data_IF_810804419321
#
_entry.id   IF_810804419321
#
_cell.length_a   1.000
_cell.length_b   1.000
_cell.length_c   1.000
_cell.angle_alpha   90.00
_cell.angle_beta   90.00
_cell.angle_gamma   90.00
#
_symmetry.space_group_name_H-M   'P 1'
#
loop_
_entity.id
_entity.type
_entity.pdbx_description
1 polymer ?
#
# COMPACT_ATOMS: atom_id res chain seq x y z
N UNK A 1 16.20 0.80 27.09
CA UNK A 1 16.37 1.49 25.27
C UNK A 1 14.47 0.86 25.15
N UNK A 2 13.93 1.75 24.94
CA UNK A 2 12.28 1.55 24.18
C UNK A 2 12.33 0.94 22.73
N UNK A 3 11.33 0.32 22.40
CA UNK A 3 11.22 -0.32 20.52
C UNK A 3 11.48 0.72 20.18
N UNK A 4 10.58 1.96 20.17
CA UNK A 4 10.29 3.23 19.34
C UNK A 4 11.78 3.87 19.13
N UNK A 5 12.95 3.48 20.15
CA UNK A 5 14.35 4.37 20.12
C UNK A 5 15.43 2.91 19.30
N UNK A 6 14.88 2.05 19.01
CA UNK A 6 15.89 0.49 18.57
C UNK A 6 15.14 1.09 17.19
N UNK A 7 14.10 1.28 16.86
CA UNK A 7 13.82 1.36 15.52
C UNK A 7 14.09 2.64 14.90
N UNK A 8 14.20 4.09 15.52
CA UNK A 8 14.46 4.97 14.89
C UNK A 8 15.90 4.96 14.37
N UNK A 9 16.65 4.46 15.58
CA UNK A 9 18.40 4.17 15.33
C UNK A 9 18.58 3.31 14.38
N UNK A 10 17.79 2.08 13.93
CA UNK A 10 18.09 1.34 13.01
C UNK A 10 17.50 2.07 11.13
N UNK A 11 16.09 2.37 11.72
CA UNK A 11 16.43 3.59 10.05
C UNK A 11 16.86 4.70 10.05
N UNK A 12 17.57 5.32 10.63
CA UNK A 12 18.48 6.46 10.68
C UNK A 12 19.91 5.98 9.95
N UNK A 13 20.37 4.60 10.60
CA UNK A 13 21.60 3.61 10.13
C UNK A 13 21.53 3.16 8.80
N UNK A 14 20.07 2.81 8.40
CA UNK A 14 20.34 2.82 7.16
C UNK A 14 20.36 3.28 5.91
N UNK A 15 18.95 4.25 6.35
CA UNK A 15 18.46 4.82 5.30
C UNK A 15 18.94 6.48 5.55
N UNK A 16 19.54 6.98 6.17
CA UNK A 16 20.32 7.89 6.81
C UNK A 16 19.19 9.32 7.67
N UNK A 17 19.53 10.66 7.23
CA UNK A 17 18.89 11.44 7.94
C UNK A 17 17.92 11.72 6.99
N UNK A 18 17.69 11.58 6.12
CA UNK A 18 16.40 12.10 5.14
C UNK A 18 15.25 11.00 5.84
N UNK A 19 15.59 10.07 7.08
CA UNK A 19 15.07 9.00 7.34
C UNK A 19 14.01 9.53 8.46
N UNK A 20 14.50 10.70 9.19
CA UNK A 20 13.90 11.65 10.59
C UNK A 20 12.79 12.12 10.59
N UNK A 21 12.41 12.16 9.50
CA UNK A 21 11.08 12.48 9.32
C UNK A 21 10.43 11.07 8.28
N UNK A 22 8.82 10.68 8.79
CA UNK A 22 8.32 9.58 8.46
C UNK A 22 8.76 8.35 9.24
N UNK A 23 9.71 7.97 9.93
CA UNK A 23 10.17 6.83 10.18
C UNK A 23 9.31 6.22 11.07
N UNK A 24 8.56 6.82 11.81
CA UNK A 24 7.21 6.55 12.86
C UNK A 24 6.02 5.71 12.12
N UNK A 25 5.97 6.31 10.53
CA UNK A 25 4.90 5.86 9.90
C UNK A 25 5.30 4.63 8.81
N UNK A 26 6.95 4.71 8.47
CA UNK A 26 7.35 3.73 8.24
C UNK A 26 7.25 2.51 8.86
N UNK A 27 7.77 2.47 10.44
CA UNK A 27 7.42 1.75 11.73
C UNK A 27 6.53 0.40 11.57
N UNK A 28 4.91 1.90 11.40
CA UNK A 28 3.79 1.42 11.92
C UNK A 28 3.58 0.50 10.24
N UNK A 29 3.85 1.21 9.56
CA UNK A 29 3.76 0.19 7.81
C UNK A 29 4.39 -1.62 8.21
N UNK A 30 5.38 -1.53 8.67
CA UNK A 30 6.28 -2.50 8.72
C UNK A 30 5.27 -3.26 9.82
N UNK A 31 4.74 -3.04 10.74
CA UNK A 31 4.09 -3.54 11.86
C UNK A 31 2.84 -4.01 11.43
N UNK A 32 2.25 -3.34 10.21
CA UNK A 32 0.85 -3.61 9.52
C UNK A 32 1.42 -4.90 8.88
N UNK A 33 2.33 -5.04 8.21
CA UNK A 33 2.75 -5.92 7.33
C UNK A 33 3.14 -7.03 8.10
N UNK A 34 3.78 -7.02 9.35
CA UNK A 34 4.43 -8.11 10.64
C UNK A 34 2.57 -9.30 10.89
N UNK A 35 1.89 -8.26 10.91
CA UNK A 35 0.42 -8.63 11.35
C UNK A 35 -0.29 -8.84 10.69
N UNK A 36 -0.12 -8.90 9.21
CA UNK A 36 -1.10 -9.70 8.18
C UNK A 36 -1.90 -8.95 7.47
N UNK A 37 -1.93 -7.45 7.92
CA UNK A 37 -3.07 -6.33 7.70
C UNK A 37 -2.56 -5.90 6.56
N UNK A 38 -1.58 -5.79 5.80
CA UNK A 38 -1.59 -5.00 4.57
C UNK A 38 -0.27 -5.43 4.21
N UNK A 39 -0.05 -5.42 2.50
CA UNK A 39 1.66 -5.13 2.34
C UNK A 39 1.82 -3.58 2.41
N UNK A 40 3.38 -3.60 2.25
CA UNK A 40 3.46 -1.90 2.26
C UNK A 40 4.51 -2.03 0.99
N UNK A 41 4.07 -0.50 0.09
CA UNK A 41 5.33 -0.09 -0.77
C UNK A 41 6.26 0.61 0.19
N UNK A 42 6.98 1.06 0.46
CA UNK A 42 7.98 2.06 0.89
C UNK A 42 8.71 2.70 -0.27
N UNK A 43 8.98 2.65 -1.48
CA UNK A 43 9.86 3.55 -2.31
C UNK A 43 9.88 4.90 -2.00
N UNK A 44 8.76 5.20 -1.69
CA UNK A 44 8.33 6.95 -2.05
C UNK A 44 9.09 7.47 -0.64
N UNK A 45 9.12 7.07 0.31
CA UNK A 45 9.82 7.93 1.77
C UNK A 45 10.88 8.24 1.19
N UNK A 46 12.10 7.22 1.16
CA UNK A 46 13.43 7.65 1.01
C UNK A 46 13.97 7.20 -0.13
N UNK A 47 13.35 6.29 -1.52
CA UNK A 47 14.54 6.04 -2.56
C UNK A 47 14.91 4.61 -2.23
N UNK A 48 14.29 3.90 -1.22
CA UNK A 48 14.93 2.71 -0.99
C UNK A 48 14.76 1.94 -2.06
N UNK A 49 16.38 0.69 -2.37
CA UNK A 49 16.16 0.09 -3.40
C UNK A 49 15.81 -0.95 -2.07
N UNK A 50 16.03 -2.48 -3.13
CA UNK A 50 16.11 -3.65 -2.84
C UNK A 50 17.14 -3.96 -1.51
N UNK A 51 18.16 -3.96 -1.79
CA UNK A 51 19.01 -4.45 -0.65
C UNK A 51 19.39 -3.52 0.66
N UNK A 52 18.95 -2.78 0.05
CA UNK A 52 18.82 -1.32 1.70
C UNK A 52 17.72 -2.33 2.61
N UNK A 53 16.27 -2.06 1.29
CA UNK A 53 15.26 -2.72 2.20
C UNK A 53 15.37 -4.11 3.19
N UNK A 54 16.37 -5.06 2.72
CA UNK A 54 16.73 -6.46 2.80
C UNK A 54 17.32 -6.12 4.14
N UNK A 55 18.48 -5.47 4.21
CA UNK A 55 19.38 -5.21 5.33
C UNK A 55 18.09 -4.11 6.33
N UNK A 56 17.60 -3.78 5.86
CA UNK A 56 16.43 -2.99 7.04
C UNK A 56 15.44 -4.12 7.69
N UNK A 57 15.02 -5.06 6.77
CA UNK A 57 14.00 -6.15 7.28
C UNK A 57 14.94 -7.15 8.24
N UNK A 58 16.27 -7.29 8.02
CA UNK A 58 17.29 -8.15 9.06
C UNK A 58 17.54 -7.46 9.82
N UNK A 59 18.12 -6.34 9.77
CA UNK A 59 18.56 -5.65 11.23
C UNK A 59 16.98 -5.34 12.22
N UNK A 60 15.64 -5.16 11.61
CA UNK A 60 14.44 -5.11 12.45
C UNK A 60 14.78 -6.64 13.02
N UNK A 61 14.30 -7.41 12.13
CA UNK A 61 14.62 -9.32 12.92
C UNK A 61 15.42 -9.28 14.18
N UNK A 62 16.79 -9.10 13.66
CA UNK A 62 17.69 -9.81 14.45
C UNK A 62 17.37 -9.09 15.65
N UNK A 63 16.97 -7.97 15.82
CA UNK A 63 16.56 -6.87 17.33
C UNK A 63 15.27 -7.27 17.56
N UNK A 64 14.77 -8.21 17.45
CA UNK A 64 13.60 -9.19 17.39
C UNK A 64 12.01 -7.66 17.64
N UNK A 65 12.34 -6.90 16.88
CA UNK A 65 11.08 -6.12 16.30
C UNK A 65 9.96 -6.61 15.55
N UNK A 66 10.30 -7.27 14.43
CA UNK A 66 9.55 -7.83 13.62
C UNK A 66 9.64 -9.82 13.74
N UNK A 67 8.61 -10.10 13.07
CA UNK A 67 9.01 -11.80 13.20
C UNK A 67 10.32 -12.05 11.60
N UNK A 68 10.49 -13.01 11.43
CA UNK A 68 11.03 -13.26 10.71
C UNK A 68 10.59 -13.68 8.93
N UNK A 69 9.26 -13.82 9.15
CA UNK A 69 8.27 -13.68 8.06
C UNK A 69 7.76 -12.83 6.76
N UNK A 70 8.84 -11.94 7.04
CA UNK A 70 8.83 -10.51 6.36
C UNK A 70 9.54 -10.81 5.17
N UNK A 71 9.40 -10.70 3.80
CA UNK A 71 10.23 -10.47 2.53
C UNK A 71 10.09 -9.21 1.92
N UNK A 72 10.93 -9.29 1.02
CA UNK A 72 10.90 -8.12 0.13
C UNK A 72 10.70 -8.52 -1.09
N UNK A 73 9.88 -7.84 -2.20
CA UNK A 73 9.30 -8.10 -3.78
C UNK A 73 9.80 -7.06 -4.30
N UNK A 74 11.00 -7.10 -5.60
CA UNK A 74 11.14 -6.54 -6.17
C UNK A 74 10.39 -6.44 -7.15
N UNK A 75 9.57 -5.09 -7.64
CA UNK A 75 8.74 -5.45 -9.01
C UNK A 75 9.56 -3.82 -9.83
N UNK A 76 9.73 -4.15 -10.65
CA UNK A 76 10.67 -3.25 -11.62
C UNK A 76 11.91 -2.64 -10.72
N UNK A 77 11.94 -1.35 -10.15
CA UNK A 77 12.51 -0.60 -9.67
C UNK A 77 12.19 -0.64 -8.19
N UNK A 78 10.79 -0.64 -7.81
CA UNK A 78 10.75 -0.54 -7.06
C UNK A 78 10.41 -1.64 -5.82
N UNK A 79 9.68 -1.44 -4.70
CA UNK A 79 9.82 -2.88 -3.54
C UNK A 79 8.60 -2.59 -2.95
N UNK A 80 7.95 -3.95 -2.86
CA UNK A 80 6.93 -4.31 -1.81
C UNK A 80 7.40 -5.12 -0.71
N UNK A 81 7.21 -5.05 0.75
CA UNK A 81 7.06 -5.23 1.63
C UNK A 81 6.10 -6.39 2.36
N UNK A 82 5.98 -7.42 2.22
CA UNK A 82 4.84 -8.44 2.71
C UNK A 82 5.46 -9.54 3.48
N UNK A 83 4.14 -10.14 4.29
CA UNK A 83 4.45 -11.29 4.88
C UNK A 83 3.86 -12.53 4.29
N UNK A 84 4.65 -13.45 4.31
CA UNK A 84 4.65 -15.10 3.37
C UNK A 84 3.51 -15.48 3.46
N UNK A 85 2.82 -15.51 4.81
CA UNK A 85 1.43 -15.91 5.14
C UNK A 85 0.47 -15.19 4.25
N UNK A 86 0.85 -13.87 3.66
CA UNK A 86 -0.17 -12.93 3.32
C UNK A 86 -0.60 -13.15 1.76
N UNK A 87 -0.12 -14.12 1.01
CA UNK A 87 -0.23 -14.61 -0.52
C UNK A 87 -1.74 -15.15 -0.30
N UNK A 88 -2.06 -15.97 0.58
CA UNK A 88 -2.98 -16.81 0.39
C UNK A 88 -4.36 -16.45 0.47
N UNK A 89 -4.53 -14.85 1.26
CA UNK A 89 -5.26 -14.21 1.06
C UNK A 89 -5.48 -12.79 0.52
N UNK A 90 -4.40 -12.22 0.01
CA UNK A 90 -4.37 -11.60 -1.04
C UNK A 90 -5.41 -12.23 -2.48
N UNK A 91 -4.63 -13.63 -2.95
CA UNK A 91 -5.40 -14.24 -3.78
C UNK A 91 -7.09 -14.24 -3.72
N UNK A 92 -7.26 -14.46 -2.31
CA UNK A 92 -8.52 -15.33 -2.03
C UNK A 92 -9.54 -13.55 -2.05
N UNK A 93 -8.47 -12.47 -2.12
CA UNK A 93 -9.28 -11.40 -1.88
C UNK A 93 -9.24 -10.49 -3.90
N UNK A 94 -8.80 -11.46 -4.24
CA UNK A 94 -8.42 -11.08 -5.90
C UNK A 94 -8.85 -11.78 -6.86
N UNK A 95 -9.90 -12.71 -6.53
CA UNK A 95 -10.38 -13.14 -7.26
C UNK A 95 -11.82 -12.26 -8.65
N UNK A 96 -11.99 -13.13 -9.48
CA UNK A 96 -12.54 -11.54 -10.82
C UNK A 96 -14.19 -11.32 -10.27
N UNK A 97 -14.52 -11.95 -9.07
CA UNK A 97 -15.80 -11.56 -8.36
C UNK A 97 -15.54 -10.61 -7.83
N UNK A 98 -14.12 -10.62 -6.83
CA UNK A 98 -13.79 -9.69 -5.61
C UNK A 98 -13.34 -8.20 -5.95
N UNK A 99 -12.30 -8.36 -7.18
CA UNK A 99 -11.64 -7.29 -7.48
C UNK A 99 -12.22 -6.57 -9.20
N UNK A 100 -12.45 -5.29 -8.87
CA UNK A 100 -12.72 -4.60 -9.66
C UNK A 100 -11.63 -3.87 -10.98
N UNK A 101 -11.73 -3.92 -12.07
CA UNK A 101 -10.67 -2.98 -12.86
C UNK A 101 -11.66 -1.99 -13.02
N UNK A 102 -10.92 -0.59 -13.12
CA UNK A 102 -11.17 0.82 -13.44
C UNK A 102 -10.25 1.08 -14.73
N UNK A 103 -10.78 1.26 -16.21
CA UNK A 103 -9.91 1.94 -17.66
C UNK A 103 -9.93 3.35 -17.26
N UNK A 104 -9.23 4.09 -17.03
CA UNK A 104 -8.73 5.00 -17.36
C UNK A 104 -7.86 5.80 -18.36
N UNK A 105 -7.85 4.83 -19.46
CA UNK A 105 -7.08 5.17 -20.75
C UNK A 105 -7.89 6.19 -21.41
N UNK A 106 -6.18 7.22 -21.85
CA UNK A 106 -6.24 8.57 -22.16
C UNK A 106 -7.83 8.96 -23.22
N UNK A 107 -7.65 8.29 -23.89
CA UNK A 107 -8.88 8.43 -24.62
C UNK A 107 -10.00 8.17 -24.77
N UNK A 108 -10.77 7.76 -23.76
CA UNK A 108 -11.99 7.90 -22.99
C UNK A 108 -12.80 8.82 -22.33
N UNK A 109 -13.72 8.77 -22.92
CA UNK A 109 -14.30 10.23 -22.27
C UNK A 109 -14.86 10.07 -21.01
N UNK A 110 -14.55 9.39 -20.44
CA UNK A 110 -14.84 9.03 -18.96
C UNK A 110 -13.98 7.80 -18.41
N UNK A 111 -13.65 7.69 -17.36
CA UNK A 111 -13.06 6.25 -16.74
C UNK A 111 -14.73 5.48 -16.47
N UNK A 112 -14.27 3.83 -16.91
CA UNK A 112 -15.38 3.17 -16.98
C UNK A 112 -14.81 1.80 -16.48
N UNK A 113 -16.00 0.83 -16.18
CA UNK A 113 -15.48 -0.30 -15.58
C UNK A 113 -15.19 -1.42 -16.55
N UNK A 114 -13.73 -2.26 -16.60
CA UNK A 114 -13.26 -3.47 -17.34
C UNK A 114 -14.77 -4.20 -16.97
N UNK A 115 -15.41 -4.38 -18.13
CA UNK A 115 -15.75 -5.57 -18.26
C UNK A 115 -15.44 -6.85 -19.41
N UNK A 116 -14.18 -6.66 -20.20
CA UNK A 116 -13.66 -7.78 -20.65
C UNK A 116 -12.24 -8.05 -19.72
N UNK A 117 -12.40 -9.08 -19.03
CA UNK A 117 -11.22 -9.51 -18.39
C UNK A 117 -9.71 -9.97 -19.60
N UNK A 118 -10.08 -9.70 -20.42
CA UNK A 118 -8.80 -10.41 -21.29
C UNK A 118 -7.52 -9.09 -21.14
N UNK A 119 -8.39 -7.71 -21.13
CA UNK A 119 -7.53 -6.62 -21.16
C UNK A 119 -6.69 -6.91 -19.82
N UNK A 120 -7.07 -7.52 -19.06
CA UNK A 120 -6.05 -7.41 -17.35
C UNK A 120 -5.59 -8.74 -17.21
N UNK A 121 -6.17 -9.66 -18.54
CA UNK A 121 -5.46 -11.13 -18.00
C UNK A 121 -3.74 -11.43 -17.82
N UNK A 122 -3.11 -10.87 -18.50
CA UNK A 122 -1.53 -10.93 -18.14
C UNK A 122 -0.88 -10.52 -16.49
N UNK A 123 -1.57 -8.65 -16.38
CA UNK A 123 -1.29 -8.62 -15.04
C UNK A 123 -1.97 -9.50 -13.91
N UNK A 124 -2.83 -9.87 -14.30
CA UNK A 124 -3.40 -10.77 -13.04
C UNK A 124 -2.89 -12.57 -13.17
N UNK A 125 -2.46 -12.68 -14.32
CA UNK A 125 -1.70 -13.73 -14.38
C UNK A 125 0.13 -13.50 -13.54
N UNK A 126 0.79 -12.58 -13.78
CA UNK A 126 1.67 -12.17 -12.73
C UNK A 126 1.89 -12.32 -12.01
N UNK A 127 0.82 -11.39 -11.08
CA UNK A 127 -0.23 -11.72 -10.00
C UNK A 127 0.13 -13.05 -9.44
N UNK A 128 -1.18 -13.53 -9.86
CA UNK A 128 -1.55 -15.26 -9.79
C UNK A 128 0.08 -16.05 -10.00
N UNK A 129 0.79 -15.53 -10.62
CA UNK A 129 2.49 -16.58 -10.62
C UNK A 129 3.24 -15.94 -9.04
N UNK A 130 3.04 -15.29 -8.94
CA UNK A 130 3.66 -14.41 -7.61
C UNK A 130 2.86 -15.18 -5.90
N UNK A 131 1.71 -15.40 -6.73
CA UNK A 131 1.05 -15.92 -5.24
C UNK A 131 1.40 -16.98 -4.88
N UNK A 132 1.44 -17.87 -6.35
CA UNK A 132 1.81 -19.56 -5.88
C UNK A 132 3.25 -19.88 -6.27
N UNK A 133 4.12 -19.01 -6.01
CA UNK A 133 5.81 -18.99 -5.64
C UNK A 133 6.01 -19.21 -4.33
N UNK A 134 6.29 -20.51 -4.41
CA UNK A 134 6.95 -20.62 -2.79
C UNK A 134 8.63 -20.90 -2.90
N UNK A 135 8.99 -19.31 -2.82
CA UNK A 135 10.79 -19.29 -2.55
C UNK A 135 11.21 -19.77 -1.70
N UNK A 136 12.92 -19.85 -1.64
CA UNK A 136 13.61 -19.63 -0.39
C UNK A 136 12.86 -19.14 1.00
N UNK A 137 13.01 -20.48 2.09
CA UNK A 137 12.56 -19.80 2.92
C UNK A 137 12.82 -18.94 4.40
N UNK A 138 14.66 -18.21 3.58
CA UNK A 138 15.54 -17.44 4.05
C UNK A 138 14.65 -16.08 4.49
N UNK A 139 15.04 -15.26 6.10
CA UNK A 139 14.25 -14.03 6.42
C UNK A 139 15.06 -13.07 5.49
N UNK A 140 13.99 -12.01 5.01
CA UNK A 140 14.68 -11.06 4.14
C UNK A 140 15.04 -11.26 3.13
N UNK A 141 14.46 -12.54 2.55
CA UNK A 141 15.04 -12.88 0.77
C UNK A 141 14.54 -11.61 0.15
N UNK A 142 15.29 -11.78 -0.98
CA UNK A 142 14.44 -10.73 -2.11
C UNK A 142 14.14 -11.35 -2.85
N UNK A 143 12.45 -11.24 -3.77
CA UNK A 143 12.04 -11.95 -4.74
C UNK A 143 12.02 -10.87 -5.64
N UNK A 144 12.11 -11.35 -7.08
CA UNK A 144 11.68 -10.26 -8.21
C UNK A 144 10.38 -11.12 -9.21
N UNK A 145 9.57 -10.04 -9.21
CA UNK A 145 8.47 -10.65 -10.29
C UNK A 145 9.16 -10.30 -11.96
N UNK A 146 8.94 -10.84 -12.65
CA UNK A 146 9.55 -10.89 -13.85
C UNK A 146 8.52 -10.57 -14.17
N UNK A 147 8.65 -9.04 -15.02
CA UNK A 147 7.89 -8.00 -15.63
C UNK A 147 7.64 -8.26 -16.58
N UNK A 148 6.43 -9.46 -17.85
CA UNK A 148 6.47 -9.69 -19.01
C UNK A 148 5.72 -8.70 -19.53
N UNK A 149 6.10 -8.58 -20.79
CA UNK A 149 5.26 -7.57 -21.82
C UNK A 149 4.24 -7.84 -21.46
N UNK A 150 3.59 -6.78 -21.67
CA UNK A 150 1.97 -6.19 -21.57
C UNK A 150 1.17 -6.21 -20.13
N UNK A 151 2.24 -6.26 -19.18
CA UNK A 151 1.98 -6.50 -17.97
C UNK A 151 1.50 -4.85 -17.68
N UNK A 152 0.41 -4.47 -17.00
CA UNK A 152 0.19 -2.94 -16.56
C UNK A 152 0.67 -3.11 -15.43
N UNK A 153 2.13 -2.80 -14.85
CA UNK A 153 2.91 -2.50 -13.67
C UNK A 153 1.88 -1.63 -12.72
N UNK A 154 1.65 -0.17 -12.92
CA UNK A 154 0.35 0.19 -11.82
C UNK A 154 -0.61 -0.82 -11.10
N UNK A 155 -1.26 -1.54 -12.26
CA UNK A 155 -2.41 -2.32 -11.62
C UNK A 155 -1.62 -3.19 -11.37
N UNK A 156 -0.80 -3.99 -11.07
CA UNK A 156 0.22 -5.25 -10.43
C UNK A 156 0.15 -4.50 -9.50
N UNK A 157 0.90 -3.02 -8.85
CA UNK A 157 1.15 -2.77 -7.75
C UNK A 157 -0.84 -2.51 -6.76
N UNK A 158 -1.44 -2.30 -7.49
CA UNK A 158 -3.28 -2.48 -6.92
C UNK A 158 -3.28 -3.67 -6.63
N UNK A 159 -2.98 -4.45 -7.30
CA UNK A 159 -3.26 -6.00 -6.70
C UNK A 159 -2.06 -6.81 -5.58
N UNK A 160 -0.94 -6.16 -5.67
CA UNK A 160 -0.33 -6.60 -4.76
C UNK A 160 -0.50 -5.71 -3.13
N UNK A 161 -1.09 -4.63 -3.17
CA UNK A 161 -1.15 -4.04 -2.56
C UNK A 161 -2.79 -4.36 -1.53
N UNK A 162 -3.28 -4.82 -2.07
CA UNK A 162 -4.94 -5.67 -1.55
C UNK A 162 -5.92 -4.51 -1.72
N UNK A 163 -5.67 -3.93 -2.84
CA UNK A 163 -7.01 -2.54 -3.31
C UNK A 163 -8.28 -3.51 -4.21
N UNK A 164 -9.30 -2.80 -3.55
CA UNK A 164 -10.53 -3.36 -4.01
C UNK A 164 -10.65 -3.05 -5.60
N UNK A 165 -10.36 -2.20 -5.97
CA UNK A 165 -10.74 -1.15 -7.09
C UNK A 165 -9.20 -1.00 -7.68
N UNK A 166 -8.71 -1.00 -8.96
CA UNK A 166 -7.62 -1.30 -9.72
C UNK A 166 -7.54 -0.29 -10.98
N UNK A 167 -6.60 0.61 -10.90
CA UNK A 167 -6.79 1.46 -12.19
C UNK A 167 -6.02 0.47 -13.05
N UNK A 168 -6.23 0.45 -14.68
CA UNK A 168 -5.96 -0.02 -15.75
C UNK A 168 -5.57 1.20 -16.68
N UNK A 169 -4.88 1.12 -17.45
CA UNK A 169 -5.16 2.43 -18.75
C UNK A 169 -4.12 1.32 -19.65
N UNK A 170 -4.19 1.74 -20.91
CA UNK A 170 -3.64 0.88 -22.17
C UNK A 170 -2.21 1.63 -22.57
N UNK A 171 -1.48 0.90 -22.19
CA UNK A 171 -0.04 1.81 -22.27
C UNK A 171 0.48 1.74 -23.99
N UNK A 172 -0.33 0.58 -24.61
CA UNK A 172 0.01 0.81 -25.80
C UNK A 172 -0.63 2.08 -26.74
N UNK A 173 -1.57 2.75 -25.85
CA UNK A 173 -2.20 4.24 -26.52
C UNK A 173 -1.56 5.12 -25.65
N UNK A 174 -1.33 5.37 -25.07
CA UNK A 174 -0.99 6.47 -24.14
C UNK A 174 0.49 6.22 -22.41
N UNK A 175 1.19 6.69 -22.42
CA UNK A 175 1.34 7.17 -20.92
C UNK A 175 0.71 7.63 -20.09
N UNK A 176 0.04 8.19 -20.47
CA UNK A 176 -1.08 9.54 -19.48
C UNK A 176 -2.69 8.44 -19.29
N UNK A 177 -3.19 9.21 -18.42
CA UNK A 177 -4.61 8.71 -18.11
C UNK A 177 -5.49 9.77 -17.95
N UNK A 178 -7.07 9.39 -17.84
CA UNK A 178 -7.84 10.30 -17.88
C UNK A 178 -8.27 10.65 -16.71
N UNK A 179 -7.65 10.61 -15.95
CA UNK A 179 -8.15 11.04 -14.08
C UNK A 179 -8.14 12.99 -14.11
N UNK A 180 -7.26 13.34 -15.05
CA UNK A 180 -7.00 14.45 -14.84
C UNK A 180 -8.38 15.40 -15.27
N UNK A 181 -8.93 16.25 -14.31
CA UNK A 181 -10.18 17.05 -13.74
C UNK A 181 -10.87 16.19 -13.45
N UNK A 182 -11.24 15.17 -13.54
CA UNK A 182 -12.40 13.75 -12.89
C UNK A 182 -12.18 13.78 -11.22
N UNK A 183 -13.15 14.23 -11.06
CA UNK A 183 -13.68 14.15 -9.44
C UNK A 183 -13.36 12.47 -9.14
N UNK A 184 -12.78 12.50 -8.02
CA UNK A 184 -12.58 11.12 -7.19
C UNK A 184 -13.38 11.31 -5.81
N UNK A 185 -13.38 10.06 -5.56
CA UNK A 185 -14.08 9.75 -3.99
C UNK A 185 -12.55 8.80 -3.26
N UNK A 186 -11.99 9.60 -2.60
CA UNK A 186 -11.03 8.64 -1.53
C UNK A 186 -11.42 7.70 -0.66
N UNK A 187 -10.90 6.79 -0.59
CA UNK A 187 -11.62 5.95 0.19
C UNK A 187 -10.34 5.54 1.21
N UNK A 188 -10.01 5.52 2.84
CA UNK A 188 -8.91 5.20 3.80
C UNK A 188 -10.00 4.16 4.98
N UNK A 189 -9.42 3.57 5.09
CA UNK A 189 -9.27 2.38 6.24
C UNK A 189 -8.15 2.99 7.31
N UNK A 190 -8.92 3.98 8.47
CA UNK A 190 -7.97 4.47 9.44
C UNK A 190 -7.93 3.41 10.86
N UNK A 191 -6.59 3.31 11.13
CA UNK A 191 -6.81 2.74 12.37
C UNK A 191 -6.43 3.65 13.37
N UNK A 192 -6.86 3.32 14.24
CA UNK A 192 -6.66 4.31 16.09
C UNK A 192 -5.46 3.45 16.71
N UNK A 193 -4.10 4.27 16.91
CA UNK A 193 -3.27 3.37 17.60
C UNK A 193 -3.56 2.77 19.31
N UNK A 194 -3.27 2.00 19.49
CA UNK A 194 -3.51 1.66 20.78
C UNK A 194 -2.16 2.91 21.14
N UNK A 195 -2.36 3.74 22.37
CA UNK A 195 -1.65 4.69 22.91
C UNK A 195 -0.02 3.59 23.44
N UNK A 196 1.02 3.58 22.42
CA UNK A 196 2.16 3.06 22.79
C UNK A 196 2.16 4.55 24.75
N UNK A 197 2.39 3.96 25.67
CA UNK A 197 2.26 4.74 26.82
C UNK A 197 4.06 5.33 26.57
N UNK A 198 4.17 6.59 25.88
CA UNK A 198 4.92 7.92 25.24
C UNK A 198 4.21 8.93 24.98
N UNK A 199 3.34 9.60 25.29
CA UNK A 199 2.35 10.53 25.92
C UNK A 199 3.12 11.74 26.54
N UNK A 200 4.30 11.83 27.07
CA UNK A 200 5.01 13.19 27.71
C UNK A 200 5.81 14.33 27.21
N UNK A 201 5.55 15.18 26.42
CA UNK A 201 6.62 16.34 25.86
C UNK A 201 6.73 15.85 24.39
N UNK A 202 5.62 17.09 23.79
CA UNK A 202 6.12 18.54 23.36
C UNK A 202 5.68 18.74 22.10
N UNK A 203 4.20 19.31 21.73
CA UNK A 203 3.43 19.96 21.14
C UNK A 203 4.72 21.59 20.48
N UNK A 204 5.67 21.52 19.69
CA UNK A 204 5.22 22.90 19.41
C UNK A 204 5.08 22.43 17.69
N UNK A 205 4.10 23.29 17.13
CA UNK A 205 4.10 23.55 16.05
C UNK A 205 4.55 24.08 15.16
N UNK A 206 5.22 24.02 14.27
CA UNK A 206 5.86 25.31 12.87
C UNK A 206 5.11 24.42 11.56
N UNK A 207 4.34 25.77 11.02
CA UNK A 207 3.68 25.63 9.84
C UNK A 207 4.42 25.64 8.46
N UNK A 208 3.94 25.50 7.68
CA UNK A 208 3.79 25.35 5.81
C UNK A 208 5.18 25.11 5.07
N UNK A 209 5.10 24.40 4.41
CA UNK A 209 5.23 24.01 3.17
C UNK A 209 5.08 23.09 2.23
N UNK A 210 4.35 23.63 1.28
CA UNK A 210 3.64 22.27 -0.04
C UNK A 210 4.78 21.64 -0.52
N UNK A 211 4.89 20.20 -0.20
CA UNK A 211 5.60 19.34 -1.72
C UNK A 211 4.77 18.11 -2.06
N UNK A 212 4.54 17.58 -2.94
CA UNK A 212 3.57 16.38 -3.89
C UNK A 212 3.02 15.22 -3.04
N UNK A 213 1.74 15.44 -3.25
CA UNK A 213 1.11 14.37 -2.44
C UNK A 213 1.50 12.97 -2.96
N UNK A 214 2.26 12.15 -1.84
CA UNK A 214 2.02 10.91 -1.71
C UNK A 214 1.09 10.51 -0.62
N UNK A 215 0.92 9.18 -0.52
CA UNK A 215 -0.43 9.17 0.75
C UNK A 215 0.63 8.82 1.76
N UNK A 216 1.64 9.61 2.30
CA UNK A 216 2.03 9.83 4.23
C UNK A 216 0.95 9.68 5.26
N UNK A 217 1.38 8.74 5.63
CA UNK A 217 1.19 8.74 7.09
C UNK A 217 0.92 9.93 7.66
N UNK A 218 0.27 10.85 7.35
CA UNK A 218 -0.21 12.41 8.70
C UNK A 218 -0.55 11.96 9.75
N UNK A 219 0.50 11.99 10.90
CA UNK A 219 -0.24 12.10 11.92
C UNK A 219 -1.03 13.40 11.86
N UNK A 220 -1.87 13.74 11.41
CA UNK A 220 -2.58 15.08 11.68
C UNK A 220 -3.65 14.91 12.52
N UNK A 221 -4.10 15.97 13.71
CA UNK A 221 -4.68 15.67 14.88
C UNK A 221 -5.85 15.15 14.98
N UNK A 222 -6.08 13.96 14.18
CA UNK A 222 -7.13 12.78 14.66
C UNK A 222 -6.01 11.81 14.93
N UNK A 223 -5.80 11.31 15.87
CA UNK A 223 -4.73 10.28 16.43
C UNK A 223 -5.20 8.74 15.93
N UNK A 224 -5.26 8.63 14.21
CA UNK A 224 -5.11 7.61 13.70
C UNK A 224 -4.43 7.73 12.67
N UNK A 225 -4.29 6.17 12.31
CA UNK A 225 -3.28 6.10 11.06
C UNK A 225 -3.49 5.55 9.79
N UNK A 226 -3.92 6.05 8.39
CA UNK A 226 -3.91 4.87 7.13
C UNK A 226 -3.70 4.10 7.00
N UNK A 227 -4.37 2.89 6.94
CA UNK A 227 -3.61 1.77 6.84
C UNK A 227 -3.82 1.56 5.39
N UNK A 228 -5.28 2.03 4.60
CA UNK A 228 -5.11 1.84 3.41
C UNK A 228 -5.74 3.04 2.66
N UNK A 229 -6.03 3.40 1.69
CA UNK A 229 -5.86 4.50 1.01
C UNK A 229 -5.78 4.72 -0.75
N UNK A 230 -6.98 5.01 -1.26
CA UNK A 230 -7.23 4.61 -2.65
C UNK A 230 -8.43 5.28 -3.34
N UNK A 231 -8.55 5.67 -4.06
CA UNK A 231 -8.98 6.70 -4.65
C UNK A 231 -10.23 5.92 -5.93
N UNK A 232 -11.78 6.20 -5.89
CA UNK A 232 -12.33 5.46 -7.43
C UNK A 232 -12.75 7.02 -7.84
N UNK A 233 -12.75 7.05 -9.04
CA UNK A 233 -13.75 8.27 -9.97
C UNK A 233 -15.27 8.40 -9.50
N UNK A 234 -15.61 9.53 -9.40
CA UNK A 234 -16.86 10.01 -8.79
C UNK A 234 -17.96 9.20 -9.80
N UNK A 235 -17.76 8.79 -10.89
CA UNK A 235 -18.65 8.46 -12.11
C UNK A 235 -18.71 7.05 -11.51
N UNK A 236 -18.30 5.79 -11.33
CA UNK A 236 -18.00 4.79 -11.18
C UNK A 236 -18.68 4.15 -9.68
N UNK A 237 -18.61 5.19 -9.22
CA UNK A 237 -18.71 5.09 -7.38
C UNK A 237 -20.33 4.10 -6.94
N UNK A 238 -21.38 4.75 -7.76
CA UNK A 238 -22.71 3.98 -7.64
C UNK A 238 -22.33 2.20 -8.04
N UNK A 239 -21.73 2.16 -8.98
CA UNK A 239 -21.11 0.62 -9.14
C UNK A 239 -20.51 -0.03 -8.45
N UNK A 240 -19.39 0.64 -7.80
CA UNK A 240 -18.32 -0.15 -7.06
C UNK A 240 -18.38 0.04 -5.51
N UNK A 241 -19.11 0.80 -5.00
CA UNK A 241 -19.38 1.44 -3.49
C UNK A 241 -19.54 0.53 -2.79
N UNK A 242 -20.81 -0.82 -3.14
CA UNK A 242 -21.10 -1.79 -2.07
C UNK A 242 -19.93 -2.72 -1.81
N UNK A 243 -19.42 -3.03 -2.73
CA UNK A 243 -18.26 -3.88 -3.69
C UNK A 243 -16.96 -3.73 -2.59
N UNK A 244 -16.30 -2.17 -2.59
CA UNK A 244 -15.39 -1.61 -1.43
C UNK A 244 -15.89 -2.01 0.17
N UNK A 245 -17.24 -1.56 0.54
CA UNK A 245 -17.85 -2.23 1.64
C UNK A 245 -17.64 -3.10 2.02
N UNK A 246 -17.82 -4.10 0.74
CA UNK A 246 -18.12 -5.64 1.41
C UNK A 246 -16.47 -6.28 1.54
N UNK A 247 -15.63 -5.55 0.97
CA UNK A 247 -14.49 -5.69 1.04
C UNK A 247 -13.61 -5.03 2.35
N UNK A 248 -13.78 -4.35 2.55
CA UNK A 248 -13.59 -3.99 3.79
C UNK A 248 -14.26 -4.49 4.95
N UNK A 249 -15.50 -4.67 5.22
CA UNK A 249 -16.34 -5.92 6.33
C UNK A 249 -15.28 -7.30 6.19
N UNK A 250 -14.61 -7.96 4.82
CA UNK A 250 -14.21 -9.12 4.82
C UNK A 250 -12.62 -8.72 5.46
N UNK A 251 -12.08 -7.82 4.85
CA UNK A 251 -11.26 -7.39 6.03
C UNK A 251 -10.99 -7.45 7.40
N UNK A 252 -11.74 -6.61 7.84
CA UNK A 252 -11.80 -6.46 9.40
C UNK A 252 -12.02 -7.31 9.67
N UNK A 253 -12.77 -8.31 9.83
CA UNK A 253 -13.22 -9.83 10.71
C UNK A 253 -11.96 -10.75 10.21
N UNK A 254 -11.23 -10.77 8.99
CA UNK A 254 -10.29 -12.01 8.79
C UNK A 254 -8.95 -11.47 9.31
N UNK A 255 -8.82 -10.03 9.28
CA UNK A 255 -7.29 -9.52 9.89
C UNK A 255 -7.21 -9.35 11.39
N UNK A 256 -6.07 -9.64 12.02
CA UNK A 256 -5.88 -9.56 13.42
C UNK A 256 -5.47 -7.86 14.11
N UNK A 257 -5.89 -6.70 13.57
CA UNK A 257 -5.62 -5.63 13.85
C UNK A 257 -5.89 -4.84 15.07
N UNK A 258 -6.47 -5.92 15.85
CA UNK A 258 -6.79 -5.43 17.78
C UNK A 258 -5.51 -5.48 17.99
N UNK A 259 -4.45 -6.37 17.69
CA UNK A 259 -2.92 -5.99 18.58
C UNK A 259 -2.11 -4.56 18.17
N UNK A 260 -2.58 -3.72 17.33
CA UNK A 260 -2.08 -2.36 16.51
C UNK A 260 -3.02 -1.45 17.32
N UNK A 261 -4.39 -1.53 16.74
CA UNK A 261 -4.97 -0.46 16.82
C UNK A 261 -6.15 -1.06 17.70
N UNK A 262 -6.78 0.35 18.54
CA UNK A 262 -8.06 0.61 19.56
C UNK A 262 -9.51 0.09 18.54
N UNK A 263 -9.79 0.42 17.58
CA UNK A 263 -10.42 0.84 16.30
C UNK A 263 -9.57 0.59 14.86
N UNK A 264 -10.75 0.22 14.04
CA UNK A 264 -10.40 0.57 12.59
C UNK A 264 -11.92 1.19 11.96
N UNK A 265 -11.28 1.84 11.27
CA UNK A 265 -12.79 2.33 10.44
C UNK A 265 -12.27 2.48 9.32
N UNK A 266 -13.49 2.63 8.19
CA UNK A 266 -13.16 3.00 6.54
C UNK A 266 -14.15 4.88 6.43
N UNK A 267 -13.43 5.43 6.18
CA UNK A 267 -14.00 6.53 5.98
C UNK A 267 -13.71 6.57 4.67
N UNK A 268 -14.57 7.45 3.56
CA UNK A 268 -15.14 8.15 2.22
C UNK A 268 -15.34 10.07 2.17
N UNK A 269 -14.15 10.38 1.48
CA UNK A 269 -14.11 11.98 1.16
C UNK A 269 -14.22 12.44 -0.20
N UNK A 270 -15.13 12.95 -0.80
CA UNK A 270 -14.91 13.29 -2.46
C UNK A 270 -13.34 14.53 -2.17
N UNK A 271 -12.42 14.15 -3.33
CA UNK A 271 -11.47 15.17 -4.01
C UNK A 271 -11.16 15.25 -5.21
N UNK A 272 -11.31 16.69 -5.22
CA UNK A 272 -10.43 16.91 -7.03
C UNK A 272 -9.26 16.85 -6.61
N UNK A 273 -8.76 16.05 -7.38
CA UNK A 273 -7.01 15.43 -7.39
C UNK A 273 -6.26 16.99 -7.40
N UNK A 274 -5.63 17.22 -6.87
CA UNK A 274 -4.22 18.39 -7.63
C UNK A 274 -3.87 18.25 -8.53
N UNK A 275 -3.79 18.51 -9.44
CA UNK A 275 -3.15 18.16 -10.65
C UNK A 275 -2.10 17.20 -10.58
N UNK A 276 -1.50 15.95 -10.51
CA UNK A 276 -0.45 15.37 -10.21
C UNK A 276 -0.77 14.24 -11.51
N UNK A 277 0.86 14.52 -11.94
CA UNK A 277 1.58 13.44 -12.98
C UNK A 277 1.15 12.47 -12.10
N UNK A 278 0.99 11.12 -12.69
CA UNK A 278 1.42 9.98 -12.21
C UNK A 278 3.02 10.14 -13.04
#
# INVERSE_FOLDING_TARGET
>A
MTSATKWKRITLAIFGKTSQAGWRGAMLDIQCVDRRLKPACLFDRWCVCPESMVSYLRCLHQKGLVSNQLRVLQVGMDVVVYHVLSKDWLRASHSPESTQFLDITSNLIQPSLIIDTAKTAVTRKAFEQWCYWNGPSDPGHEEEIEIAEGVNVPSLFGLLLGYPCIYWYDMSVSDQNNLGGCALQLFQVKGYPRETPLSSHSSKSMSTQTYMDTPHVTLNNENCAIIYSFTVPEILIASTRDRIWSWYQVWERSVSWSDLFTKVEMSEQTTTPAAVCL
#
